data_IF_514958600427
#
_entry.id   IF_514958600427
#
_cell.length_a   1.000
_cell.length_b   1.000
_cell.length_c   1.000
_cell.angle_alpha   90.00
_cell.angle_beta   90.00
_cell.angle_gamma   90.00
#
_symmetry.space_group_name_H-M   'P 1'
#
loop_
_entity.id
_entity.type
_entity.pdbx_description
1 polymer ?
#
# COMPACT_ATOMS: atom_id res chain seq x y z
N UNK A 1 1.80 -4.69 -48.67
CA UNK A 1 2.45 -3.33 -49.02
C UNK A 1 2.03 -2.62 -47.24
N UNK A 2 0.93 -2.68 -47.14
CA UNK A 2 1.04 -2.23 -45.29
C UNK A 2 1.97 -1.96 -44.43
N UNK A 3 2.42 -3.37 -44.07
CA UNK A 3 3.77 -3.71 -43.30
C UNK A 3 5.00 -2.65 -43.50
N UNK A 4 5.34 -2.32 -45.05
CA UNK A 4 5.98 -1.19 -44.98
C UNK A 4 5.89 0.17 -44.78
N UNK A 5 4.80 0.57 -45.46
CA UNK A 5 4.36 1.71 -44.97
C UNK A 5 4.31 2.23 -43.72
N UNK A 6 3.97 1.60 -42.61
CA UNK A 6 3.77 1.43 -40.86
C UNK A 6 5.22 0.92 -40.72
N UNK A 7 5.79 0.76 -41.25
CA UNK A 7 7.24 0.32 -40.69
C UNK A 7 6.94 -0.80 -39.44
N UNK A 8 5.98 -1.62 -39.29
CA UNK A 8 5.61 -2.90 -38.78
C UNK A 8 5.88 -4.06 -39.02
N UNK A 9 5.87 -4.90 -38.10
CA UNK A 9 6.55 -6.28 -38.94
C UNK A 9 4.95 -7.14 -39.05
N UNK A 10 5.33 -8.13 -40.07
CA UNK A 10 4.27 -8.80 -41.15
C UNK A 10 3.52 -9.47 -40.16
N UNK A 11 4.40 -9.88 -39.54
CA UNK A 11 3.78 -11.09 -38.09
C UNK A 11 2.85 -10.11 -37.35
N UNK A 12 3.21 -8.63 -36.65
CA UNK A 12 2.14 -8.14 -36.18
C UNK A 12 0.98 -7.82 -36.49
N UNK A 13 1.34 -7.88 -37.53
CA UNK A 13 -0.31 -7.15 -38.62
C UNK A 13 -1.36 -8.56 -38.66
N UNK A 14 -0.33 -9.55 -38.90
CA UNK A 14 -1.13 -10.58 -38.94
C UNK A 14 -2.10 -10.80 -37.23
N UNK A 15 -1.47 -11.22 -36.47
CA UNK A 15 -1.79 -11.16 -34.98
C UNK A 15 -2.40 -10.11 -34.75
N UNK A 16 -3.08 -9.02 -35.25
CA UNK A 16 -4.09 -8.14 -35.38
C UNK A 16 -5.43 -8.45 -36.24
N UNK A 17 -5.15 -8.87 -37.33
CA UNK A 17 -6.16 -9.47 -38.06
C UNK A 17 -6.44 -10.68 -37.49
N UNK A 18 -5.71 -11.68 -36.92
CA UNK A 18 -6.57 -12.47 -35.97
C UNK A 18 -7.24 -12.33 -35.23
N UNK A 19 -6.78 -11.39 -34.35
CA UNK A 19 -7.52 -10.93 -33.28
C UNK A 19 -8.85 -10.50 -33.68
N UNK A 20 -8.88 -9.41 -34.35
CA UNK A 20 -9.92 -9.14 -34.96
C UNK A 20 -11.20 -9.50 -35.62
N UNK A 21 -10.76 -10.79 -35.90
CA UNK A 21 -11.49 -11.93 -36.61
C UNK A 21 -12.15 -12.75 -35.60
N UNK A 22 -11.21 -12.75 -34.23
CA UNK A 22 -12.12 -13.84 -33.20
C UNK A 22 -12.73 -13.04 -32.17
N UNK A 23 -12.60 -11.67 -32.08
CA UNK A 23 -13.05 -10.86 -30.57
C UNK A 23 -13.90 -9.70 -31.13
N UNK A 24 -13.65 -9.69 -33.09
CA UNK A 24 -13.94 -8.06 -33.33
C UNK A 24 -13.68 -6.64 -33.40
N UNK A 25 -12.33 -7.11 -32.05
CA UNK A 25 -11.83 -5.88 -31.69
C UNK A 25 -10.25 -5.91 -31.80
N UNK A 26 -9.24 -4.91 -31.72
CA UNK A 26 -8.15 -5.09 -32.24
C UNK A 26 -7.24 -3.99 -31.15
N UNK A 27 -8.11 -4.01 -29.74
CA UNK A 27 -7.51 -3.43 -28.57
C UNK A 27 -6.23 -4.28 -27.95
N UNK A 28 -5.63 -3.89 -27.27
CA UNK A 28 -4.47 -4.62 -26.47
C UNK A 28 -5.00 -5.66 -25.43
N UNK A 29 -5.31 -6.67 -25.71
CA UNK A 29 -5.08 -7.76 -24.37
C UNK A 29 -5.31 -7.31 -22.81
N UNK A 30 -4.28 -6.79 -22.66
CA UNK A 30 -4.20 -6.17 -21.04
C UNK A 30 -4.20 -4.56 -21.45
N UNK A 31 -4.82 -3.64 -20.63
CA UNK A 31 -4.58 -2.73 -20.23
C UNK A 31 -3.34 -2.39 -20.00
N UNK A 32 -2.26 -1.68 -21.13
CA UNK A 32 -1.29 -1.72 -20.52
C UNK A 32 -1.09 -0.75 -19.03
N UNK A 33 -0.35 -1.44 -18.11
CA UNK A 33 -0.20 -0.69 -16.33
C UNK A 33 -1.20 -1.60 -15.45
N UNK A 34 -1.53 -2.21 -15.61
CA UNK A 34 -2.16 -3.02 -14.99
C UNK A 34 -0.96 -4.10 -13.90
N UNK A 35 -0.55 -3.14 -12.91
CA UNK A 35 0.49 -3.66 -12.01
C UNK A 35 -0.10 -5.17 -11.28
N UNK A 36 1.16 -5.83 -10.76
CA UNK A 36 0.66 -7.10 -9.99
C UNK A 36 -0.73 -6.94 -8.87
N UNK A 37 -1.78 -7.94 -9.11
CA UNK A 37 -3.02 -8.03 -8.16
C UNK A 37 -2.37 -7.41 -6.12
N UNK A 38 -3.06 -6.69 -5.78
CA UNK A 38 -2.61 -6.64 -4.23
C UNK A 38 -2.95 -7.86 -3.83
N UNK A 39 -1.63 -8.06 -2.67
CA UNK A 39 -1.60 -9.41 -1.83
C UNK A 39 -2.60 -9.11 -0.92
N UNK A 40 -3.26 -7.68 -0.75
CA UNK A 40 -4.51 -7.88 0.28
C UNK A 40 -5.41 -7.24 -0.59
N UNK A 41 -6.02 -8.85 -1.03
CA UNK A 41 -7.44 -7.99 -1.62
C UNK A 41 -8.67 -7.82 -0.79
N UNK A 42 -8.78 -8.34 0.42
CA UNK A 42 -10.12 -8.17 1.43
C UNK A 42 -9.79 -7.11 2.03
N UNK A 43 -10.01 -5.76 1.78
CA UNK A 43 -9.26 -4.41 2.35
C UNK A 43 -10.62 -4.25 3.51
N UNK A 44 -11.37 -4.70 3.77
CA UNK A 44 -12.70 -4.43 4.17
C UNK A 44 -12.40 -5.23 6.05
N UNK A 45 -12.08 -7.07 6.00
CA UNK A 45 -11.30 -7.14 6.96
C UNK A 45 -10.06 -6.70 7.25
N UNK A 46 -8.97 -6.11 6.44
CA UNK A 46 -7.98 -5.88 6.94
C UNK A 46 -8.20 -4.57 7.92
N UNK A 47 -9.36 -3.64 7.64
CA UNK A 47 -9.22 -2.37 8.32
C UNK A 47 -9.82 -2.87 9.74
N UNK A 48 -10.81 -3.93 10.05
CA UNK A 48 -11.04 -4.52 11.16
C UNK A 48 -9.78 -4.83 11.84
N UNK A 49 -9.36 -5.77 11.61
CA UNK A 49 -8.21 -6.10 11.89
C UNK A 49 -6.88 -5.05 12.19
N UNK A 50 -6.77 -3.89 11.24
CA UNK A 50 -5.78 -2.78 12.05
C UNK A 50 -6.50 -2.31 12.70
N UNK A 51 -7.92 -1.95 13.06
CA UNK A 51 -8.80 -1.04 14.44
C UNK A 51 -8.48 -2.16 15.70
N UNK A 52 -8.61 -3.62 15.80
CA UNK A 52 -8.26 -4.32 16.97
C UNK A 52 -6.74 -4.65 17.25
N UNK A 53 -5.95 -4.41 16.22
CA UNK A 53 -4.42 -4.16 16.35
C UNK A 53 -3.73 -2.53 16.15
N UNK A 54 -4.17 -1.69 16.74
CA UNK A 54 -4.07 -0.42 16.57
C UNK A 54 -2.53 -0.38 17.23
N UNK A 55 -2.12 -1.05 18.37
CA UNK A 55 -1.30 -0.87 19.36
C UNK A 55 0.23 -1.31 18.66
N UNK A 56 0.26 -2.64 17.58
CA UNK A 56 1.08 -3.11 17.21
C UNK A 56 1.85 -2.11 16.07
N UNK A 57 2.96 -3.07 15.62
CA UNK A 57 3.70 -2.38 14.59
C UNK A 57 3.32 -2.76 13.39
N UNK A 58 3.06 -2.38 12.28
CA UNK A 58 2.89 -3.07 10.61
C UNK A 58 4.43 -4.46 10.60
N UNK A 59 5.33 -4.30 11.11
CA UNK A 59 6.04 -5.44 11.08
C UNK A 59 5.32 -6.90 11.27
N UNK A 60 4.94 -6.47 12.81
CA UNK A 60 4.03 -7.28 13.66
C UNK A 60 2.34 -8.08 13.04
N UNK A 61 1.69 -6.61 12.67
CA UNK A 61 0.80 -6.73 11.85
C UNK A 61 0.71 -7.75 10.91
N UNK A 62 1.87 -7.64 9.77
CA UNK A 62 2.37 -8.81 9.11
C UNK A 62 2.60 -10.10 9.13
N UNK A 63 3.20 -10.49 10.38
CA UNK A 63 3.06 -11.42 10.93
C UNK A 63 1.95 -12.03 11.46
N UNK A 64 1.15 -11.63 12.04
CA UNK A 64 -0.52 -12.00 12.49
C UNK A 64 -1.17 -11.97 11.18
N UNK A 65 -1.18 -11.00 10.17
CA UNK A 65 -2.31 -11.33 9.30
C UNK A 65 -1.82 -12.84 7.83
N UNK A 66 -0.61 -13.18 8.18
CA UNK A 66 -0.40 -14.51 7.30
C UNK A 66 -0.13 -13.86 5.80
N UNK A 67 0.11 -14.98 4.87
CA UNK A 67 -0.14 -14.94 3.45
C UNK A 67 0.67 -14.15 2.63
N UNK A 68 2.18 -14.46 3.37
CA UNK A 68 3.37 -13.73 2.66
C UNK A 68 2.99 -12.36 2.54
N UNK A 69 2.51 -11.98 3.27
CA UNK A 69 2.10 -10.49 3.56
C UNK A 69 3.64 -9.55 3.72
N UNK A 70 4.12 -9.03 3.85
CA UNK A 70 5.15 -7.84 4.19
C UNK A 70 4.91 -6.93 4.83
N UNK A 71 5.59 -5.77 5.33
CA UNK A 71 5.42 -4.42 6.17
C UNK A 71 5.01 -3.80 5.04
N UNK A 72 5.31 -3.81 3.98
CA UNK A 72 5.29 -2.86 2.53
C UNK A 72 3.91 -2.70 2.31
N UNK A 73 3.22 -4.43 2.12
CA UNK A 73 2.30 -4.46 1.48
C UNK A 73 0.83 -4.21 2.79
N UNK A 74 1.37 -4.12 4.37
CA UNK A 74 0.69 -3.29 5.57
C UNK A 74 0.65 -1.96 5.09
N UNK A 75 1.56 -1.19 4.83
CA UNK A 75 2.15 -0.05 4.36
C UNK A 75 1.13 0.64 3.19
N UNK A 76 1.23 -0.50 2.27
CA UNK A 76 0.45 -0.15 1.06
C UNK A 76 -1.03 -0.04 1.27
N UNK A 77 -1.48 -1.11 1.94
CA UNK A 77 -3.22 -1.12 2.61
C UNK A 77 -3.63 -0.18 3.10
N UNK A 78 -2.82 0.04 4.27
CA UNK A 78 -2.68 1.55 5.16
C UNK A 78 -3.55 2.66 4.26
N UNK A 79 -2.31 2.95 3.32
CA UNK A 79 -2.32 4.33 2.63
C UNK A 79 -3.15 4.24 1.70
N UNK A 80 -4.13 2.98 1.38
CA UNK A 80 -4.98 2.51 0.26
C UNK A 80 -6.47 3.21 0.80
N UNK A 81 -6.46 2.35 2.18
CA UNK A 81 -7.82 2.78 3.03
C UNK A 81 -7.58 4.32 3.96
N UNK A 82 -6.47 5.38 3.30
CA UNK A 82 -6.46 6.36 4.94
C UNK A 82 -6.12 5.96 6.17
N UNK A 83 -5.46 4.98 6.65
CA UNK A 83 -5.71 4.68 8.06
C UNK A 83 -4.01 5.25 8.43
N UNK A 84 -4.06 6.54 9.27
CA UNK A 84 -2.77 7.22 10.08
C UNK A 84 -2.70 6.97 11.09
N UNK A 85 -1.28 6.65 11.64
CA UNK A 85 -1.14 6.33 13.05
C UNK A 85 -1.02 7.62 13.89
N UNK A 86 -1.86 8.06 14.61
CA UNK A 86 -2.02 9.07 15.83
C UNK A 86 -0.82 9.02 16.41
N UNK A 87 0.39 9.79 16.84
CA UNK A 87 0.97 9.35 18.08
C UNK A 87 0.34 9.76 19.34
N UNK A 88 0.56 9.04 20.37
CA UNK A 88 0.38 8.97 21.67
C UNK A 88 1.03 10.29 22.45
N UNK A 89 0.32 11.47 23.47
CA UNK A 89 1.25 12.56 23.71
C UNK A 89 1.94 11.62 24.92
N UNK A 90 3.08 11.95 24.85
CA UNK A 90 3.94 11.65 26.08
C UNK A 90 3.81 12.97 27.13
N UNK A 91 3.34 12.61 28.22
CA UNK A 91 3.25 13.51 29.15
C UNK A 91 4.32 13.30 30.03
N UNK A 92 5.16 14.87 29.64
CA UNK A 92 6.23 15.19 30.01
C UNK A 92 5.69 15.57 31.54
N UNK A 93 6.41 14.59 32.85
CA UNK A 93 6.42 15.04 34.37
C UNK A 93 7.30 16.12 34.46
N UNK A 94 6.79 17.45 34.84
CA UNK A 94 7.70 18.40 34.86
C UNK A 94 7.78 18.24 36.47
N UNK A 95 8.87 17.10 37.05
CA UNK A 95 9.68 17.46 38.34
C UNK A 95 10.12 18.54 38.66
N UNK A 96 9.25 19.84 39.00
CA UNK A 96 10.04 20.87 39.10
C UNK A 96 10.15 20.39 41.13
N UNK A 97 11.69 20.27 41.33
CA UNK A 97 12.33 20.28 42.78
C UNK A 97 12.24 21.78 43.63
N UNK A 98 11.39 21.33 44.56
CA UNK A 98 11.26 21.98 45.24
C UNK A 98 12.38 23.13 45.88
N UNK A 99 12.31 24.00 45.92
CA UNK A 99 14.09 24.39 46.75
C UNK A 99 13.28 24.73 48.02
N UNK A 100 13.78 23.94 48.88
CA UNK A 100 13.90 24.05 50.39
C UNK A 100 14.62 25.43 50.64
N UNK A 101 13.99 26.02 51.08
CA UNK A 101 14.16 27.32 51.96
C UNK A 101 14.82 27.42 53.07
N UNK A 102 15.92 26.89 53.21
CA UNK A 102 16.84 27.31 54.76
C UNK A 102 17.35 28.56 54.73
N UNK A 103 16.05 29.41 55.20
CA UNK A 103 15.88 30.61 55.99
C UNK A 103 16.65 30.69 57.33
N UNK A 104 18.21 30.15 57.34
CA UNK A 104 19.12 30.23 58.65
C UNK A 104 19.66 31.43 58.28
N UNK A 105 19.92 32.56 58.78
CA UNK A 105 20.10 33.80 59.86
C UNK A 105 19.95 34.92 60.57
N UNK A 106 19.61 35.44 61.66
CA UNK A 106 20.29 36.15 62.00
C UNK A 106 19.34 36.52 63.55
#
# INVERSE_FOLDING_TARGET
EVSRVFKISRNSLELWLKKERETGDYQASKPLGVGTAPKIPELEKFRKFVEEHSDKTQKQMAKIWGNNVTQQNVSYACRKLGITRKKKLMVTENEMKKKDLNSSKN
#
